data_IF_147124408668
#
_entry.id   IF_147124408668
#
_cell.length_a   1.000
_cell.length_b   1.000
_cell.length_c   1.000
_cell.angle_alpha   90.00
_cell.angle_beta   90.00
_cell.angle_gamma   90.00
#
_symmetry.space_group_name_H-M   'P 1'
#
loop_
_entity.id
_entity.type
_entity.pdbx_description
1 polymer ?
#
# COMPACT_ATOMS: atom_id res chain seq x y z
N UNK A 1 5.21 5.22 -15.64
CA UNK A 1 6.82 5.12 -16.23
C UNK A 1 7.54 3.97 -16.50
N UNK A 2 7.90 2.96 -15.63
CA UNK A 2 8.38 2.11 -15.38
C UNK A 2 7.92 0.81 -17.03
N UNK A 3 6.36 0.86 -16.79
CA UNK A 3 6.05 -0.13 -17.20
C UNK A 3 6.30 0.03 -18.94
N UNK A 4 5.94 1.50 -19.36
CA UNK A 4 6.01 2.49 -20.40
C UNK A 4 7.78 1.71 -21.07
N UNK A 5 8.96 1.98 -20.06
CA UNK A 5 9.92 1.62 -19.97
C UNK A 5 10.29 0.20 -20.83
N UNK A 6 9.49 -0.46 -20.25
CA UNK A 6 9.79 -1.98 -20.26
C UNK A 6 9.09 -2.75 -21.66
N UNK A 7 8.09 -1.81 -21.84
CA UNK A 7 7.78 -2.24 -23.19
C UNK A 7 8.70 -1.65 -24.39
N UNK A 8 8.64 -0.55 -24.02
CA UNK A 8 10.30 0.09 -25.54
C UNK A 8 10.90 -1.11 -25.58
N UNK A 9 11.54 -1.55 -24.87
CA UNK A 9 12.55 -2.64 -24.97
C UNK A 9 11.88 -4.02 -25.47
N UNK A 10 10.89 -4.91 -25.12
CA UNK A 10 10.00 -5.33 -26.20
C UNK A 10 9.58 -4.69 -27.36
N UNK A 11 9.13 -3.50 -27.55
CA UNK A 11 9.44 -3.50 -29.07
C UNK A 11 10.70 -3.34 -30.09
N UNK A 12 11.67 -2.95 -29.27
CA UNK A 12 13.00 -3.29 -30.22
C UNK A 12 13.67 -4.92 -30.20
N UNK A 13 12.90 -5.92 -29.71
CA UNK A 13 12.58 -7.40 -29.92
C UNK A 13 11.84 -7.86 -31.44
N UNK A 14 10.92 -7.27 -31.26
CA UNK A 14 9.75 -7.34 -32.12
C UNK A 14 9.94 -6.34 -33.63
N UNK A 15 10.75 -5.40 -33.76
CA UNK A 15 11.66 -5.00 -34.21
C UNK A 15 12.86 -5.19 -35.02
N UNK A 16 13.12 -6.39 -34.67
CA UNK A 16 14.56 -7.59 -35.09
C UNK A 16 15.74 -6.75 -34.73
N UNK A 17 15.99 -5.63 -33.56
CA UNK A 17 16.84 -4.73 -33.51
C UNK A 17 17.63 -5.51 -32.06
N UNK A 18 17.03 -6.14 -31.02
CA UNK A 18 17.63 -6.55 -30.05
C UNK A 18 17.12 -8.19 -29.60
N UNK A 19 17.75 -8.68 -28.75
CA UNK A 19 17.58 -9.96 -28.68
C UNK A 19 16.80 -10.14 -27.31
N UNK A 20 15.92 -10.42 -26.50
CA UNK A 20 15.35 -10.84 -25.41
C UNK A 20 16.59 -10.74 -24.47
N UNK A 21 17.57 -11.33 -24.21
CA UNK A 21 18.64 -11.28 -23.26
C UNK A 21 19.09 -10.33 -23.28
N UNK A 22 19.49 -9.67 -24.34
CA UNK A 22 20.08 -7.89 -24.75
C UNK A 22 19.38 -7.06 -23.90
N UNK A 23 18.13 -7.07 -24.34
CA UNK A 23 16.75 -6.05 -23.71
C UNK A 23 17.29 -6.53 -21.94
N UNK A 24 17.50 -8.09 -21.47
CA UNK A 24 17.00 -7.73 -20.39
C UNK A 24 18.57 -7.32 -19.84
N UNK A 25 19.66 -7.66 -20.08
CA UNK A 25 20.36 -7.12 -19.72
C UNK A 25 21.04 -5.26 -19.83
N UNK A 26 20.80 -4.95 -20.57
CA UNK A 26 20.65 -3.31 -21.00
C UNK A 26 19.31 -2.71 -19.84
N UNK A 27 18.31 -3.41 -19.50
CA UNK A 27 17.59 -2.98 -18.57
C UNK A 27 18.21 -3.03 -17.01
N UNK A 28 19.04 -4.31 -16.74
CA UNK A 28 20.31 -4.47 -15.77
C UNK A 28 21.30 -3.32 -15.69
N UNK A 29 21.53 -2.75 -16.55
CA UNK A 29 22.88 -2.20 -16.38
C UNK A 29 22.50 -0.51 -16.50
N UNK A 30 21.19 -0.20 -17.30
CA UNK A 30 20.56 1.26 -16.89
C UNK A 30 19.42 1.56 -15.27
N UNK A 31 19.26 0.11 -14.47
CA UNK A 31 18.86 0.56 -13.38
C UNK A 31 20.43 0.76 -13.14
N UNK A 32 21.25 0.02 -13.14
CA UNK A 32 22.67 0.26 -11.97
C UNK A 32 23.21 1.36 -12.05
N UNK A 33 23.14 2.17 -13.51
CA UNK A 33 23.76 3.48 -13.99
C UNK A 33 22.83 4.33 -13.37
N UNK A 34 21.58 4.74 -13.45
CA UNK A 34 20.46 5.11 -12.59
C UNK A 34 20.66 5.22 -11.39
N UNK A 35 21.11 4.43 -10.44
CA UNK A 35 21.49 3.86 -9.18
C UNK A 35 22.39 5.11 -8.65
N UNK A 36 23.55 4.74 -9.25
CA UNK A 36 24.72 5.35 -9.35
C UNK A 36 25.36 6.71 -9.75
N UNK A 37 24.27 7.28 -10.21
CA UNK A 37 24.35 8.68 -10.98
C UNK A 37 23.57 9.28 -9.88
N UNK A 38 22.19 8.76 -9.32
CA UNK A 38 21.12 9.48 -8.03
C UNK A 38 21.98 9.45 -6.59
N UNK A 39 22.53 8.29 -6.32
CA UNK A 39 23.54 8.05 -4.95
C UNK A 39 24.81 8.66 -5.14
N UNK A 40 25.24 9.08 -6.24
CA UNK A 40 26.69 10.02 -5.89
C UNK A 40 26.40 11.47 -5.26
N UNK A 41 26.70 12.01 -4.02
CA UNK A 41 26.93 13.39 -3.24
C UNK A 41 27.18 14.13 -4.39
N UNK A 42 27.83 14.47 -5.13
CA UNK A 42 28.00 15.31 -6.29
C UNK A 42 27.08 15.91 -6.81
N UNK A 43 25.62 14.97 -6.98
CA UNK A 43 24.88 15.24 -8.03
C UNK A 43 23.64 15.34 -6.94
N UNK A 44 23.49 15.31 -5.35
CA UNK A 44 22.57 15.52 -4.65
C UNK A 44 21.91 16.98 -4.95
N UNK A 45 22.69 18.06 -4.99
CA UNK A 45 21.75 19.43 -5.70
C UNK A 45 21.10 19.11 -7.00
N UNK A 46 21.83 18.68 -7.87
CA UNK A 46 21.46 18.07 -9.30
C UNK A 46 19.86 17.22 -9.57
N UNK A 47 20.26 16.30 -8.64
CA UNK A 47 19.03 15.43 -8.50
C UNK A 47 17.50 16.41 -7.88
N UNK A 48 18.02 16.98 -6.62
CA UNK A 48 16.77 18.06 -5.88
C UNK A 48 16.12 18.96 -7.16
N UNK A 49 17.22 19.47 -7.63
CA UNK A 49 16.71 20.80 -9.00
C UNK A 49 16.21 19.90 -10.19
N UNK A 50 16.52 18.53 -10.50
CA UNK A 50 15.65 17.79 -11.07
C UNK A 50 14.09 17.58 -10.69
N UNK A 51 14.12 16.94 -9.88
CA UNK A 51 12.97 16.34 -9.66
C UNK A 51 12.06 17.94 -8.88
N UNK A 52 12.19 18.57 -8.44
CA UNK A 52 11.50 19.95 -8.56
C UNK A 52 11.16 20.51 -10.06
N UNK A 53 11.95 20.50 -10.65
CA UNK A 53 11.77 20.84 -12.18
C UNK A 53 10.89 20.28 -12.51
N UNK A 54 10.82 18.81 -12.93
CA UNK A 54 9.86 18.07 -13.35
C UNK A 54 8.52 18.23 -12.86
N UNK A 55 8.17 17.94 -11.26
CA UNK A 55 6.96 18.51 -11.06
C UNK A 55 6.53 19.47 -11.16
N UNK A 56 7.44 20.76 -11.31
CA UNK A 56 7.34 22.20 -11.81
C UNK A 56 6.12 22.15 -13.51
N UNK A 57 7.16 21.37 -14.22
CA UNK A 57 6.69 21.23 -15.12
C UNK A 57 5.51 20.83 -15.62
N UNK A 58 5.70 19.39 -15.02
CA UNK A 58 4.11 18.59 -14.86
C UNK A 58 2.76 19.05 -14.78
N UNK A 59 2.81 19.78 -13.57
CA UNK A 59 1.61 20.45 -12.70
C UNK A 59 1.60 21.46 -13.44
N UNK A 60 2.28 22.14 -14.19
CA UNK A 60 1.72 23.29 -15.03
C UNK A 60 1.48 22.97 -16.71
N UNK A 61 1.95 21.76 -16.85
CA UNK A 61 1.65 21.08 -18.17
C UNK A 61 -0.34 20.18 -17.89
N UNK A 62 -0.51 20.08 -16.82
CA UNK A 62 -2.30 19.47 -16.24
C UNK A 62 -2.90 20.26 -15.42
N UNK A 63 -2.25 21.82 -15.50
CA UNK A 63 -3.26 22.65 -14.19
C UNK A 63 -3.49 22.17 -12.93
N UNK A 64 -2.60 21.40 -12.68
CA UNK A 64 -2.71 20.92 -11.11
C UNK A 64 -1.30 21.36 -10.27
N UNK A 65 -1.71 21.11 -8.95
CA UNK A 65 -0.67 21.88 -8.19
C UNK A 65 -0.46 20.33 -7.59
N UNK A 66 0.38 20.61 -6.32
CA UNK A 66 0.83 19.58 -5.67
C UNK A 66 0.50 18.59 -4.49
N UNK A 67 -1.30 19.35 -5.03
CA UNK A 67 -2.08 18.22 -3.53
C UNK A 67 -2.88 17.63 -4.75
N UNK A 68 -3.20 18.04 -5.93
CA UNK A 68 -4.33 17.86 -7.18
C UNK A 68 -3.55 17.04 -8.17
N UNK A 69 -1.98 16.55 -8.37
CA UNK A 69 -1.39 15.98 -9.38
C UNK A 69 -1.59 14.95 -9.50
N UNK A 70 -1.07 14.30 -7.83
CA UNK A 70 -1.27 12.69 -7.39
C UNK A 70 -2.80 12.13 -7.75
N UNK A 71 -3.64 12.42 -7.61
CA UNK A 71 -4.89 12.42 -8.18
C UNK A 71 -5.44 12.35 -9.42
N UNK A 72 -4.62 12.95 -10.11
CA UNK A 72 -4.61 12.98 -12.19
C UNK A 72 -3.27 11.93 -12.24
N UNK A 73 -2.69 11.65 -11.80
CA UNK A 73 -1.34 10.94 -12.40
C UNK A 73 -2.23 9.07 -12.26
N UNK A 74 -3.38 9.18 -11.44
CA UNK A 74 -3.83 8.03 -11.42
C UNK A 74 -5.16 7.70 -11.78
N UNK A 75 -5.87 9.02 -12.19
CA UNK A 75 -7.14 8.93 -13.11
C UNK A 75 -7.36 8.53 -14.38
N UNK A 76 -6.31 7.57 -14.53
CA UNK A 76 -6.48 6.89 -15.88
C UNK A 76 -7.24 5.56 -15.85
N UNK A 77 -8.07 5.39 -17.04
CA UNK A 77 -8.68 3.95 -17.02
C UNK A 77 -8.42 3.56 -18.33
N UNK A 78 -8.53 1.88 -18.16
CA UNK A 78 -8.58 1.61 -19.53
C UNK A 78 -8.45 2.23 -20.86
N UNK A 79 -9.66 3.24 -21.15
CA UNK A 79 -10.18 3.97 -22.17
C UNK A 79 -8.86 5.21 -22.59
N UNK A 80 -8.38 5.52 -21.39
CA UNK A 80 -7.77 6.78 -21.81
C UNK A 80 -5.70 6.34 -21.21
N UNK A 81 -6.06 5.53 -20.49
CA UNK A 81 -4.40 5.06 -20.51
C UNK A 81 -3.92 3.71 -20.52
N UNK A 82 -3.85 3.00 -20.98
CA UNK A 82 -3.44 1.58 -21.89
C UNK A 82 -2.91 1.03 -20.47
N UNK A 83 -1.94 1.77 -19.52
CA UNK A 83 -1.57 1.31 -17.82
C UNK A 83 -2.34 1.20 -17.11
N UNK A 84 -3.82 1.57 -17.38
CA UNK A 84 -4.27 2.26 -16.34
C UNK A 84 -4.87 0.69 -15.11
N UNK A 85 -5.04 -0.33 -16.18
CA UNK A 85 -5.73 -1.62 -15.48
C UNK A 85 -4.17 -2.51 -14.88
N UNK A 86 -4.31 -2.22 -13.65
CA UNK A 86 -3.48 -2.58 -12.53
C UNK A 86 -2.80 -4.26 -12.83
N UNK A 87 -3.83 -5.26 -12.73
CA UNK A 87 -3.41 -5.97 -12.98
C UNK A 87 -2.84 -7.14 -14.31
N UNK A 88 -3.22 -5.96 -15.45
CA UNK A 88 -2.70 -6.37 -16.81
C UNK A 88 -1.31 -5.92 -17.15
N UNK A 89 -1.07 -4.53 -15.94
CA UNK A 89 -0.06 -4.26 -16.11
C UNK A 89 0.74 -4.96 -15.71
N UNK A 90 0.72 -5.18 -14.26
CA UNK A 90 1.92 -6.14 -13.61
C UNK A 90 1.76 -7.51 -14.56
N UNK A 91 1.04 -8.33 -15.00
CA UNK A 91 1.20 -9.34 -15.44
C UNK A 91 2.39 -9.42 -16.83
N UNK A 92 2.22 -8.23 -17.54
CA UNK A 92 2.88 -7.50 -18.45
C UNK A 92 4.19 -7.35 -18.22
N UNK A 93 4.38 -6.59 -17.33
CA UNK A 93 5.75 -6.55 -16.63
C UNK A 93 6.86 -7.37 -15.90
N UNK A 94 5.94 -8.25 -15.01
CA UNK A 94 6.61 -9.80 -14.69
C UNK A 94 6.98 -10.63 -16.22
N UNK A 95 6.15 -10.59 -16.99
CA UNK A 95 6.45 -11.18 -18.05
C UNK A 95 7.78 -10.51 -19.06
N UNK A 96 7.54 -9.36 -19.16
CA UNK A 96 8.68 -8.59 -19.93
C UNK A 96 10.12 -8.19 -18.90
N UNK A 97 10.37 -8.88 -17.94
CA UNK A 97 11.61 -8.95 -16.84
C UNK A 97 12.72 -10.66 -17.63
N UNK A 98 11.37 -11.45 -17.84
CA UNK A 98 12.01 -12.53 -18.18
C UNK A 98 11.67 -12.89 -19.83
N UNK A 99 10.95 -12.31 -20.55
CA UNK A 99 10.32 -12.37 -21.92
C UNK A 99 9.85 -14.01 -22.24
N UNK A 100 9.72 -14.61 -21.07
CA UNK A 100 8.53 -16.09 -20.86
C UNK A 100 9.94 -17.42 -21.39
N UNK A 101 11.40 -17.08 -20.29
CA UNK A 101 12.47 -17.65 -20.29
C UNK A 101 12.33 -18.54 -18.80
N UNK A 102 11.96 -19.46 -18.69
CA UNK A 102 12.12 -20.58 -17.97
C UNK A 102 13.32 -20.17 -16.87
N UNK A 103 13.31 -20.61 -16.09
CA UNK A 103 14.56 -21.05 -14.76
C UNK A 103 15.39 -22.13 -15.33
N UNK A 104 16.91 -21.82 -15.81
CA UNK A 104 18.07 -22.35 -15.69
C UNK A 104 18.99 -22.92 -15.08
N UNK A 105 18.55 -22.18 -13.44
CA UNK A 105 19.65 -22.10 -12.40
C UNK A 105 18.64 -22.56 -10.92
N UNK A 106 19.50 -22.50 -10.02
CA UNK A 106 18.54 -22.72 -8.63
C UNK A 106 17.64 -21.45 -8.44
N UNK A 107 16.34 -21.73 -7.97
CA UNK A 107 15.23 -21.11 -8.04
C UNK A 107 15.55 -20.90 -6.12
N UNK A 108 15.70 -21.00 -5.15
CA UNK A 108 15.73 -20.87 -3.88
C UNK A 108 17.06 -19.83 -3.68
N UNK A 109 17.71 -19.09 -4.80
CA UNK A 109 19.23 -18.51 -3.95
C UNK A 109 17.86 -17.16 -3.57
N UNK A 110 18.80 -16.66 -2.10
CA UNK A 110 18.46 -15.73 -0.83
C UNK A 110 18.59 -14.14 -2.43
N UNK A 111 17.58 -13.44 -1.96
CA UNK A 111 17.41 -12.08 -2.45
C UNK A 111 18.86 -11.09 -2.02
N UNK A 112 19.51 -10.60 -3.35
CA UNK A 112 20.00 -9.63 -3.46
C UNK A 112 19.99 -8.39 -4.08
N UNK A 113 20.27 -7.03 -2.97
CA UNK A 113 19.97 -6.16 -3.21
C UNK A 113 21.35 -5.10 -3.21
N UNK A 114 21.60 -4.41 -4.25
CA UNK A 114 23.13 -3.80 -4.64
C UNK A 114 22.95 -2.93 -3.47
N UNK A 115 23.67 -1.99 -3.28
CA UNK A 115 24.55 -1.20 -2.54
C UNK A 115 23.72 -0.14 -3.07
N UNK A 116 23.08 0.87 -2.59
CA UNK A 116 22.97 2.34 -3.19
C UNK A 116 21.27 1.92 -4.30
N UNK A 117 20.80 0.70 -4.09
CA UNK A 117 19.69 0.82 -4.92
C UNK A 117 18.37 0.87 -4.13
N UNK A 118 18.35 1.46 -3.02
CA UNK A 118 17.42 2.32 -2.36
C UNK A 118 17.13 3.64 -2.78
N UNK A 119 18.21 4.30 -3.54
CA UNK A 119 17.54 5.17 -4.18
C UNK A 119 16.60 5.55 -5.14
N UNK A 120 16.64 4.19 -5.98
CA UNK A 120 15.30 4.09 -6.83
C UNK A 120 14.18 4.17 -6.15
N UNK A 121 13.71 4.08 -5.11
CA UNK A 121 12.63 4.33 -4.29
C UNK A 121 12.23 5.61 -3.22
N UNK A 122 13.41 6.41 -3.10
CA UNK A 122 13.35 7.33 -2.09
C UNK A 122 12.71 8.83 -3.08
N UNK A 123 11.83 8.89 -4.26
CA UNK A 123 10.74 9.78 -4.09
C UNK A 123 9.67 8.82 -4.44
N UNK A 124 9.47 7.54 -4.64
CA UNK A 124 8.35 6.90 -4.07
C UNK A 124 7.93 6.57 -2.80
N UNK A 125 9.19 6.48 -1.91
CA UNK A 125 9.04 6.47 -0.57
C UNK A 125 9.61 7.37 0.73
N UNK A 126 9.38 8.59 0.30
CA UNK A 126 9.64 9.64 1.17
C UNK A 126 9.92 9.51 2.29
N UNK A 127 8.67 8.86 2.96
CA UNK A 127 8.80 8.37 4.61
C UNK A 127 9.72 7.51 5.31
N UNK A 128 10.53 6.37 4.13
CA UNK A 128 10.77 5.10 4.59
C UNK A 128 12.12 5.72 4.52
N UNK A 129 12.84 4.54 5.90
CA UNK A 129 14.64 4.95 5.52
C UNK A 129 15.37 4.30 4.31
N UNK A 130 16.69 4.11 4.33
CA UNK A 130 17.22 3.85 3.53
C UNK A 130 16.66 2.24 3.30
N UNK A 131 17.19 1.86 4.85
CA UNK A 131 17.33 0.43 5.03
C UNK A 131 15.84 0.15 4.79
N UNK A 132 14.95 0.49 5.15
CA UNK A 132 13.56 -0.25 5.31
C UNK A 132 13.42 0.05 3.16
N UNK A 133 13.91 0.98 2.65
CA UNK A 133 13.54 0.93 0.98
C UNK A 133 14.79 -0.27 0.48
N UNK A 134 15.42 -0.80 1.54
CA UNK A 134 16.45 -1.71 0.90
C UNK A 134 15.66 -3.48 0.92
N UNK A 135 14.87 -3.25 2.32
CA UNK A 135 13.85 -4.33 2.36
C UNK A 135 12.85 -4.06 1.38
N UNK A 136 12.44 -3.42 0.93
CA UNK A 136 10.99 -3.31 -0.26
C UNK A 136 11.90 -3.79 -0.95
N UNK A 137 12.77 -3.37 -1.81
CA UNK A 137 13.10 -4.36 -2.92
C UNK A 137 13.68 -5.41 -2.54
N UNK A 138 14.51 -6.27 -1.55
CA UNK A 138 14.18 -7.69 -1.15
C UNK A 138 13.33 -8.51 -1.69
N UNK A 139 12.28 -7.87 -0.41
CA UNK A 139 11.32 -8.91 -0.78
C UNK A 139 10.09 -8.61 -1.84
N UNK A 140 10.49 -7.55 -2.96
CA UNK A 140 9.95 -8.08 -4.17
C UNK A 140 11.05 -8.37 -5.36
N UNK A 141 11.65 -8.79 -5.09
CA UNK A 141 12.28 -8.89 -6.09
C UNK A 141 11.88 -10.52 -6.93
N UNK A 142 11.99 -10.73 -8.06
CA UNK A 142 11.92 -11.97 -8.94
C UNK A 142 12.50 -13.02 -8.32
N UNK A 143 12.34 -14.44 -8.51
CA UNK A 143 12.58 -15.62 -8.52
C UNK A 143 13.98 -15.65 -9.05
N UNK A 144 15.19 -16.50 -8.63
CA UNK A 144 15.93 -16.28 -9.18
C UNK A 144 16.25 -17.12 -9.75
N UNK A 145 17.13 -18.25 -10.56
CA UNK A 145 17.14 -19.39 -11.60
C UNK A 145 16.81 -18.57 -12.92
N UNK A 146 16.48 -17.65 -13.40
CA UNK A 146 16.13 -16.83 -15.16
C UNK A 146 17.81 -16.63 -15.64
N UNK A 147 17.46 -16.62 -16.67
CA UNK A 147 18.81 -16.42 -17.58
C UNK A 147 19.22 -15.00 -17.25
N UNK A 148 20.53 -14.79 -16.54
CA UNK A 148 21.10 -13.37 -16.75
C UNK A 148 20.43 -12.73 -15.75
N UNK A 149 19.43 -12.81 -14.86
CA UNK A 149 18.68 -11.98 -13.45
C UNK A 149 19.83 -12.60 -12.57
N UNK A 150 20.48 -13.97 -12.28
CA UNK A 150 21.08 -13.75 -10.87
C UNK A 150 22.83 -13.25 -11.22
N UNK A 151 22.73 -12.09 -11.37
CA UNK A 151 24.04 -11.39 -11.47
C UNK A 151 23.97 -11.21 -9.92
N UNK A 152 25.92 -10.96 -10.06
CA UNK A 152 26.74 -10.99 -8.78
C UNK A 152 26.24 -10.29 -8.02
N UNK A 153 25.88 -8.82 -8.73
CA UNK A 153 25.67 -7.30 -7.88
C UNK A 153 23.98 -7.72 -7.74
N UNK A 154 23.06 -8.12 -7.97
CA UNK A 154 21.67 -8.06 -7.49
C UNK A 154 20.99 -7.51 -8.46
N UNK A 155 21.41 -6.73 -9.67
CA UNK A 155 20.47 -5.66 -10.37
C UNK A 155 19.02 -6.54 -11.63
N UNK A 156 19.73 -7.98 -11.59
CA UNK A 156 18.79 -8.64 -12.57
C UNK A 156 17.69 -8.35 -11.73
N UNK A 157 17.33 -9.10 -10.53
CA UNK A 157 16.17 -9.93 -9.93
C UNK A 157 14.93 -8.42 -9.22
N UNK A 158 15.73 -6.79 -9.91
CA UNK A 158 15.04 -6.00 -8.78
C UNK A 158 13.80 -5.86 -9.56
N UNK A 159 12.53 -6.02 -8.96
CA UNK A 159 11.27 -5.78 -9.49
C UNK A 159 10.39 -4.35 -8.98
N UNK A 160 10.93 -3.46 -9.56
CA UNK A 160 10.87 -2.21 -9.71
C UNK A 160 9.53 -1.62 -9.66
N UNK A 161 8.45 -2.82 -10.56
CA UNK A 161 7.20 -2.31 -10.72
C UNK A 161 6.24 -3.04 -8.95
N UNK A 162 6.45 -4.23 -8.62
CA UNK A 162 6.56 -4.70 -7.36
C UNK A 162 6.95 -3.69 -6.29
N UNK A 163 8.09 -3.21 -6.56
CA UNK A 163 8.67 -2.68 -5.24
C UNK A 163 7.52 -1.19 -4.90
N UNK A 164 7.95 -0.30 -6.55
CA UNK A 164 6.68 0.82 -5.95
C UNK A 164 5.41 0.48 -6.16
N UNK A 165 5.23 -0.59 -5.52
CA UNK A 165 3.53 -0.88 -4.70
C UNK A 165 3.73 -0.60 -2.81
N UNK A 166 4.85 -1.46 -2.45
CA UNK A 166 5.20 -1.23 -1.59
C UNK A 166 6.17 -2.64 -0.76
N UNK A 167 6.23 -3.06 0.56
CA UNK A 167 7.20 -4.32 0.98
C UNK A 167 6.20 -6.00 -0.48
N UNK A 168 7.31 -6.80 -0.04
CA UNK A 168 6.45 -8.11 -0.30
C UNK A 168 6.61 -8.95 0.99
N UNK A 169 7.19 -8.68 1.86
CA UNK A 169 7.08 -9.46 2.79
C UNK A 169 7.36 -8.27 4.85
N UNK A 170 7.24 -8.81 5.58
CA UNK A 170 7.52 -7.86 6.38
C UNK A 170 8.45 -9.28 7.11
N UNK A 171 9.59 -9.37 6.92
CA UNK A 171 11.02 -9.96 7.42
C UNK A 171 11.23 -9.60 8.88
N UNK A 172 11.05 -8.54 9.53
CA UNK A 172 10.55 -8.10 10.89
C UNK A 172 9.30 -6.98 10.98
N UNK A 173 9.75 -6.72 12.34
CA UNK A 173 9.16 -5.20 12.82
C UNK A 173 9.15 -4.35 11.77
N UNK A 174 8.07 -3.38 11.43
CA UNK A 174 8.04 -2.31 10.61
C UNK A 174 7.20 -1.55 10.97
N UNK A 175 8.29 0.04 11.13
CA UNK A 175 7.64 1.46 11.74
C UNK A 175 7.48 1.92 10.24
N UNK A 176 6.33 2.45 10.18
CA UNK A 176 6.25 3.35 9.42
C UNK A 176 6.04 4.84 9.44
N UNK A 177 6.50 5.99 9.52
CA UNK A 177 6.61 7.43 9.98
C UNK A 177 6.01 8.49 8.82
N UNK A 178 4.89 9.00 9.07
CA UNK A 178 4.47 9.48 7.89
C UNK A 178 4.40 10.92 8.38
N UNK A 179 4.41 12.07 7.63
CA UNK A 179 4.01 13.73 8.20
C UNK A 179 3.15 14.11 7.13
N UNK A 180 2.17 14.34 7.48
CA UNK A 180 1.18 15.42 6.39
C UNK A 180 1.70 16.35 6.26
N UNK A 181 2.49 16.93 6.55
CA UNK A 181 2.67 18.93 6.59
C UNK A 181 3.61 18.97 5.78
N UNK A 182 4.45 17.83 5.10
CA UNK A 182 5.28 17.21 4.16
C UNK A 182 4.70 17.17 2.58
N UNK A 183 3.38 16.95 2.78
CA UNK A 183 2.47 16.91 1.68
C UNK A 183 2.72 15.26 0.33
N UNK A 184 2.19 15.12 -0.33
CA UNK A 184 2.91 14.25 -1.36
C UNK A 184 2.07 13.04 -0.55
N UNK A 185 3.36 11.79 -1.20
CA UNK A 185 3.77 10.63 -0.25
C UNK A 185 4.04 10.62 1.55
N UNK A 186 4.35 11.67 1.62
CA UNK A 186 4.21 11.82 3.72
C UNK A 186 3.23 11.88 4.30
N UNK A 187 2.39 12.58 3.16
CA UNK A 187 1.10 12.72 3.79
C UNK A 187 -0.11 11.64 3.67
N UNK A 188 -0.16 10.90 2.51
CA UNK A 188 -0.90 9.73 2.24
C UNK A 188 -0.12 9.04 1.17
N UNK A 189 -0.36 7.76 1.24
CA UNK A 189 0.18 6.39 0.45
C UNK A 189 -0.74 5.80 0.62
N UNK A 190 -0.99 4.22 -0.63
CA UNK A 190 -1.74 3.80 -0.99
C UNK A 190 -0.57 2.31 -1.27
N UNK A 191 -0.06 1.22 -0.02
CA UNK A 191 0.38 -0.07 -0.40
C UNK A 191 -0.34 -1.24 -1.25
N UNK A 192 -0.39 -2.05 -2.26
CA UNK A 192 -1.08 -2.82 -3.16
C UNK A 192 -0.38 -4.19 -2.92
N UNK A 193 0.34 -4.17 -2.56
CA UNK A 193 1.46 -5.81 -2.29
C UNK A 193 0.28 -6.42 -1.40
N UNK A 194 0.23 -7.88 -1.77
CA UNK A 194 -0.30 -9.01 -0.92
C UNK A 194 1.29 -9.26 0.25
N UNK A 195 1.50 -8.24 1.28
CA UNK A 195 2.29 -8.21 2.36
C UNK A 195 2.23 -9.90 3.05
N UNK A 196 3.33 -10.50 3.01
CA UNK A 196 3.68 -11.91 3.86
C UNK A 196 4.64 -11.40 4.85
N UNK A 197 4.55 -12.72 5.60
CA UNK A 197 5.94 -12.55 6.72
C UNK A 197 5.46 -12.32 8.10
N UNK A 198 6.18 -12.77 9.47
CA UNK A 198 5.96 -12.76 10.50
C UNK A 198 6.21 -11.68 11.22
N UNK A 199 6.28 -10.18 10.57
CA UNK A 199 6.54 -8.85 10.98
C UNK A 199 5.28 -8.38 11.75
N UNK A 200 5.44 -7.50 12.16
CA UNK A 200 4.55 -6.21 12.94
C UNK A 200 4.71 -4.94 12.08
N UNK A 201 3.49 -4.57 11.78
CA UNK A 201 3.13 -3.21 11.36
C UNK A 201 3.27 -2.11 11.98
N UNK A 202 3.52 -0.91 12.32
CA UNK A 202 3.23 0.02 13.17
C UNK A 202 3.10 1.16 12.60
N UNK A 203 2.14 2.11 12.56
CA UNK A 203 2.17 3.63 12.01
C UNK A 203 2.26 4.19 12.79
N UNK A 204 2.92 5.59 12.43
CA UNK A 204 3.15 6.58 13.44
C UNK A 204 2.98 7.93 12.70
N UNK A 205 3.14 8.75 12.93
CA UNK A 205 2.93 9.79 12.97
C UNK A 205 1.73 10.68 12.26
N UNK A 206 1.38 11.81 11.20
CA UNK A 206 0.13 12.66 10.95
C UNK A 206 -0.46 12.33 9.95
N UNK A 207 0.11 11.17 9.10
CA UNK A 207 -0.33 10.90 7.70
C UNK A 207 -1.17 9.74 7.71
N UNK A 208 -1.66 9.21 6.53
CA UNK A 208 -2.56 8.30 5.71
C UNK A 208 -1.94 6.93 5.50
N UNK A 209 -1.93 6.06 5.79
CA UNK A 209 -1.45 5.33 5.05
C UNK A 209 -2.41 3.81 4.51
N UNK A 210 -2.91 3.66 3.37
CA UNK A 210 -3.78 2.63 2.86
C UNK A 210 -3.56 1.54 2.64
N UNK A 211 -3.92 0.31 2.72
CA UNK A 211 -3.53 -1.14 2.99
C UNK A 211 -4.70 -1.57 1.88
N UNK A 212 -4.06 -1.49 0.22
CA UNK A 212 -5.02 -2.27 -0.41
C UNK A 212 -5.16 -3.20 -0.98
N UNK A 213 -3.35 -4.17 -0.40
CA UNK A 213 -3.16 -5.37 -0.67
C UNK A 213 -4.00 -6.82 -0.16
N UNK A 214 -4.27 -7.71 -0.82
CA UNK A 214 -4.48 -8.74 -0.14
C UNK A 214 -3.16 -9.45 1.24
N UNK A 215 -3.46 -9.21 2.16
CA UNK A 215 -2.07 -9.42 3.89
C UNK A 215 -2.51 -10.54 3.95
N UNK A 216 -1.32 -11.04 4.34
CA UNK A 216 -1.16 -12.19 5.22
C UNK A 216 -0.14 -12.44 6.14
N UNK A 217 0.39 -11.39 6.48
CA UNK A 217 1.05 -11.28 7.51
C UNK A 217 0.58 -11.79 8.80
N UNK A 218 1.58 -12.15 9.50
CA UNK A 218 1.20 -12.54 11.42
C UNK A 218 1.29 -11.86 12.19
N UNK A 219 2.39 -10.98 12.32
CA UNK A 219 2.86 -10.05 13.27
C UNK A 219 1.76 -9.12 13.94
N UNK A 220 1.00 -8.81 13.35
CA UNK A 220 -0.46 -8.02 13.87
C UNK A 220 0.16 -6.53 12.89
N UNK A 221 -0.82 -5.86 13.49
CA UNK A 221 -1.18 -4.33 12.85
C UNK A 221 -1.23 -3.48 14.43
N UNK A 222 -0.47 -2.14 14.53
CA UNK A 222 -0.67 -1.43 15.36
C UNK A 222 -0.78 -0.07 14.53
N UNK A 223 -1.49 1.24 15.37
CA UNK A 223 -2.23 2.32 15.14
C UNK A 223 -1.22 2.91 15.94
N UNK A 224 -0.60 3.88 16.46
CA UNK A 224 -0.06 4.43 17.25
C UNK A 224 -0.10 5.96 16.88
N UNK A 225 -0.26 6.77 15.78
CA UNK A 225 -0.73 7.84 15.47
C UNK A 225 -1.38 7.76 14.15
N UNK A 226 -1.72 9.08 13.66
CA UNK A 226 -2.44 9.07 12.27
C UNK A 226 -3.38 8.64 11.78
N UNK A 227 -3.52 7.95 10.24
CA UNK A 227 -4.96 7.24 9.57
C UNK A 227 -4.37 6.10 9.14
N UNK A 228 -4.44 4.60 9.30
CA UNK A 228 -4.62 3.63 9.17
C UNK A 228 -5.64 3.42 8.22
N UNK A 229 -5.73 2.78 6.78
CA UNK A 229 -6.70 2.57 6.24
C UNK A 229 -6.95 1.19 5.47
N UNK A 230 -7.68 0.52 5.94
CA UNK A 230 -8.04 -0.78 5.49
C UNK A 230 -8.95 -0.55 4.13
N UNK A 231 -8.51 -1.24 3.11
CA UNK A 231 -9.16 -1.04 1.63
C UNK A 231 -9.46 -2.54 0.86
N UNK A 232 -9.34 -3.40 1.72
CA UNK A 232 -9.59 -4.77 1.34
C UNK A 232 -9.83 -5.50 2.34
N UNK A 233 -10.61 -6.61 1.97
CA UNK A 233 -11.11 -7.11 3.19
C UNK A 233 -9.96 -7.99 4.13
N UNK A 234 -8.47 -8.37 3.48
CA UNK A 234 -7.31 -8.84 4.25
C UNK A 234 -6.54 -7.43 4.47
N UNK A 235 -6.51 -6.59 4.34
CA UNK A 235 -6.04 -5.56 4.95
C UNK A 235 -4.68 -5.53 5.91
N UNK A 236 -5.35 -5.79 7.15
CA UNK A 236 -4.07 -6.43 7.89
C UNK A 236 -3.80 -7.32 8.36
N UNK A 237 -3.71 -8.53 7.33
CA UNK A 237 -3.06 -9.63 7.74
C UNK A 237 -3.58 -10.88 8.70
N UNK A 238 -3.37 -11.50 9.39
CA UNK A 238 -4.11 -12.91 10.12
C UNK A 238 -3.44 -12.40 11.77
N UNK A 239 -2.61 -11.45 12.04
CA UNK A 239 -2.61 -11.11 13.39
C UNK A 239 -3.31 -9.99 14.10
N UNK A 240 -3.35 -9.55 15.45
CA UNK A 240 -3.71 -8.78 16.06
C UNK A 240 -3.97 -7.42 15.35
N UNK A 241 -5.01 -6.69 15.74
CA UNK A 241 -5.41 -5.31 15.07
C UNK A 241 -5.28 -3.91 16.43
N UNK A 242 -4.58 -3.29 16.90
CA UNK A 242 -4.15 -2.71 18.13
C UNK A 242 -4.22 -1.38 17.77
N UNK A 243 -5.58 -0.24 18.11
CA UNK A 243 -5.20 1.25 17.86
C UNK A 243 -5.47 1.86 19.12
N UNK A 244 -3.64 2.24 19.30
CA UNK A 244 -3.37 3.08 20.85
C UNK A 244 -3.06 4.37 20.37
N UNK A 245 -3.70 4.64 19.48
CA UNK A 245 -4.00 6.28 19.09
C UNK A 245 -4.95 6.82 17.78
N UNK A 246 -4.78 7.94 16.96
CA UNK A 246 -4.89 8.13 15.51
C UNK A 246 -6.46 7.68 15.53
N UNK A 247 -6.59 6.76 14.39
CA UNK A 247 -7.63 6.02 13.33
C UNK A 247 -7.38 5.45 12.58
N UNK A 248 -8.26 4.12 12.96
CA UNK A 248 -8.85 3.29 12.00
C UNK A 248 -9.49 2.93 10.79
N UNK A 249 -9.42 3.42 9.62
CA UNK A 249 -10.14 3.92 8.78
C UNK A 249 -10.74 2.24 7.72
N UNK A 250 -12.04 2.34 7.60
CA UNK A 250 -12.08 1.04 6.75
C UNK A 250 -13.04 1.42 5.40
N UNK A 251 -12.57 1.58 4.24
CA UNK A 251 -13.70 1.72 3.21
C UNK A 251 -13.09 0.61 2.52
N UNK A 252 -12.63 -0.90 2.59
CA UNK A 252 -12.87 -2.13 2.09
C UNK A 252 -14.50 -2.46 1.28
N UNK A 253 -14.21 -2.70 0.04
CA UNK A 253 -15.55 -2.94 -0.73
C UNK A 253 -16.26 -4.56 0.06
N UNK A 254 -16.20 -5.00 0.94
CA UNK A 254 -16.59 -5.91 1.65
C UNK A 254 -15.90 -6.04 2.98
N UNK A 255 -16.53 -6.49 3.80
CA UNK A 255 -16.11 -6.91 5.32
C UNK A 255 -14.41 -7.21 5.74
N UNK A 256 -13.86 -6.55 6.25
CA UNK A 256 -12.87 -6.42 6.49
C UNK A 256 -12.31 -7.78 7.70
N UNK A 257 -11.81 -8.52 7.70
CA UNK A 257 -11.06 -9.83 8.18
C UNK A 257 -10.24 -9.12 8.87
N UNK A 258 -10.34 -9.37 10.43
CA UNK A 258 -9.27 -9.61 11.65
C UNK A 258 -9.33 -10.74 12.47
N UNK A 259 -8.46 -11.74 11.62
CA UNK A 259 -8.55 -13.10 12.73
C UNK A 259 -7.80 -12.99 13.45
N UNK A 260 -6.95 -12.41 14.18
CA UNK A 260 -6.46 -12.19 15.80
C UNK A 260 -7.60 -11.19 16.45
N UNK A 261 -7.14 -10.66 17.24
CA UNK A 261 -8.20 -9.59 18.15
C UNK A 261 -7.94 -8.15 18.01
N UNK A 262 -9.38 -7.75 18.16
CA UNK A 262 -9.14 -6.12 17.99
C UNK A 262 -9.42 -5.10 19.67
N UNK A 263 -8.36 -4.53 18.85
CA UNK A 263 -8.35 -3.72 20.05
C UNK A 263 -8.44 -2.41 19.85
N UNK A 264 -9.38 -1.28 20.77
CA UNK A 264 -9.49 -0.03 20.52
C UNK A 264 -9.30 1.02 22.36
N UNK A 265 -8.57 1.64 22.25
CA UNK A 265 -8.49 2.79 23.43
C UNK A 265 -8.88 3.79 23.73
N UNK A 266 -9.25 3.82 24.42
CA UNK A 266 -9.58 5.60 24.87
C UNK A 266 -9.02 6.87 23.90
N UNK A 267 -9.86 8.22 23.35
CA UNK A 267 -8.81 8.85 22.32
C UNK A 267 -8.73 8.53 20.60
N UNK A 268 -9.27 7.19 20.75
CA UNK A 268 -8.92 6.89 18.92
C UNK A 268 -10.14 6.78 18.29
N UNK A 269 -10.26 6.77 16.97
CA UNK A 269 -11.26 6.70 16.43
C UNK A 269 -11.74 5.86 15.22
N UNK A 270 -12.64 4.50 15.41
CA UNK A 270 -12.89 3.83 14.12
C UNK A 270 -13.75 4.81 13.39
N UNK A 271 -13.13 4.74 12.30
CA UNK A 271 -14.24 5.66 10.87
C UNK A 271 -14.63 4.34 9.96
N UNK A 272 -15.80 4.54 9.51
CA UNK A 272 -16.27 2.96 8.79
C UNK A 272 -17.07 4.02 7.93
N UNK A 273 -16.78 3.69 6.66
CA UNK A 273 -17.14 4.44 5.39
C UNK A 273 -18.35 2.89 5.00
N UNK A 274 -19.39 2.38 5.29
CA UNK A 274 -20.37 1.99 5.13
C UNK A 274 -21.07 2.26 4.02
N UNK A 275 -21.32 1.16 3.62
CA UNK A 275 -21.66 0.75 1.87
C UNK A 275 -22.78 -0.66 1.75
N UNK A 276 -22.86 -0.56 0.19
CA UNK A 276 -24.17 -2.13 0.26
C UNK A 276 -22.82 -3.05 0.44
N UNK A 277 -23.33 -4.59 0.56
CA UNK A 277 -22.69 -5.66 0.65
C UNK A 277 -21.53 -6.03 1.48
N UNK A 278 -22.24 -5.85 2.65
CA UNK A 278 -20.37 -5.18 3.72
C UNK A 278 -19.91 -4.39 3.62
N UNK A 279 -19.39 -3.36 2.78
CA UNK A 279 -18.28 -2.33 2.77
C UNK A 279 -18.43 -2.02 3.74
N UNK A 280 -17.05 -1.31 4.71
CA UNK A 280 -17.11 -0.73 5.60
C UNK A 280 -17.21 -1.10 6.97
N UNK A 281 -17.26 -2.94 7.07
CA UNK A 281 -17.99 -3.06 8.38
C UNK A 281 -16.30 -4.09 8.84
N UNK A 282 -16.28 -4.05 10.06
CA UNK A 282 -15.36 -5.20 10.77
C UNK A 282 -16.02 -6.44 10.72
N UNK A 283 -15.34 -7.31 10.38
CA UNK A 283 -15.30 -9.06 10.96
C UNK A 283 -14.17 -9.59 11.68
N UNK A 284 -14.41 -9.55 13.19
CA UNK A 284 -13.00 -10.26 13.87
C UNK A 284 -13.24 -11.85 14.98
N UNK A 285 -12.17 -12.43 14.49
CA UNK A 285 -12.69 -13.89 14.67
C UNK A 285 -11.90 -13.72 16.28
N UNK A 286 -11.15 -12.80 16.42
CA UNK A 286 -10.50 -13.53 17.90
C UNK A 286 -11.20 -12.00 18.65
N UNK A 287 -10.70 -11.90 20.55
CA UNK A 287 -11.65 -10.90 21.18
C UNK A 287 -11.78 -9.72 20.50
N UNK A 288 -13.26 -8.72 20.54
CA UNK A 288 -12.89 -7.41 20.37
C UNK A 288 -13.10 -7.12 21.71
N UNK A 289 -12.36 -5.86 22.07
CA UNK A 289 -12.18 -4.96 22.97
C UNK A 289 -12.02 -3.34 22.95
N UNK A 290 -12.98 -2.69 23.22
CA UNK A 290 -13.01 -1.34 23.16
C UNK A 290 -13.23 -0.27 24.46
N UNK A 291 -12.25 0.15 25.00
CA UNK A 291 -12.30 0.61 26.15
C UNK A 291 -12.67 2.30 26.09
N UNK A 292 -13.08 2.58 24.94
CA UNK A 292 -13.84 4.00 24.65
C UNK A 292 -13.24 4.66 23.12
N UNK A 293 -13.17 6.11 23.13
CA UNK A 293 -12.96 6.41 21.68
C UNK A 293 -14.42 6.56 21.15
N UNK A 294 -14.11 7.09 19.99
CA UNK A 294 -15.25 7.27 18.83
C UNK A 294 -15.75 6.17 17.74
N UNK A 295 -16.70 5.84 17.69
CA UNK A 295 -17.12 4.83 16.47
C UNK A 295 -17.95 5.97 15.07
N UNK A 296 -17.15 6.64 14.20
CA UNK A 296 -17.93 7.39 13.05
C UNK A 296 -17.96 6.45 12.39
N UNK A 297 -19.33 7.07 11.27
CA UNK A 297 -20.01 6.08 10.28
C UNK A 297 -20.35 7.60 9.34
N UNK A 298 -19.77 7.01 8.28
CA UNK A 298 -20.44 7.97 6.84
C UNK A 298 -20.51 6.84 5.58
N UNK A 299 -21.85 6.99 4.74
CA UNK A 299 -22.28 6.38 4.08
C UNK A 299 -22.05 6.37 2.92
N UNK A 300 -20.98 5.23 2.01
CA UNK A 300 -21.07 5.72 0.61
C UNK A 300 -21.72 5.13 -0.47
N UNK A 301 -21.68 5.11 -1.63
CA UNK A 301 -21.51 4.28 -2.76
C UNK A 301 -23.30 3.91 -2.89
N UNK A 302 -23.75 4.96 -2.52
CA UNK A 302 -25.26 4.87 -3.17
C UNK A 302 -26.08 4.69 -1.99
N UNK A 303 -25.66 4.18 -0.02
CA UNK A 303 -25.79 3.21 0.29
C UNK A 303 -26.82 4.18 1.15
N UNK A 304 -28.22 4.23 1.41
CA UNK A 304 -28.95 5.46 1.62
C UNK A 304 -30.12 4.89 2.80
N UNK A 305 -29.56 4.42 4.40
CA UNK A 305 -30.24 4.26 5.30
C UNK A 305 -31.38 5.26 5.62
N UNK A 306 -32.24 4.87 6.39
CA UNK A 306 -33.19 6.04 6.98
C UNK A 306 -33.37 5.32 8.63
N UNK A 307 -34.12 6.76 9.24
CA UNK A 307 -34.49 6.69 10.70
C UNK A 307 -35.39 5.42 10.56
N UNK A 308 -34.97 4.40 12.18
CA UNK A 308 -35.45 3.09 12.09
C UNK A 308 -34.68 1.89 11.64
N UNK A 309 -33.77 2.14 11.04
CA UNK A 309 -32.35 1.82 10.37
C UNK A 309 -32.12 0.66 11.52
N UNK A 310 -31.42 -0.41 11.58
CA UNK A 310 -30.32 -1.07 11.84
C UNK A 310 -28.80 -1.75 11.36
N UNK A 311 -28.18 -1.04 11.60
CA UNK A 311 -26.51 -1.19 11.12
C UNK A 311 -25.69 -1.67 11.44
N UNK A 312 -25.65 -3.16 11.45
CA UNK A 312 -23.89 -4.09 12.09
C UNK A 312 -23.20 -3.15 11.63
N UNK A 313 -22.01 -3.15 12.37
CA UNK A 313 -20.86 -2.36 12.01
C UNK A 313 -19.46 -3.06 12.60
N UNK A 314 -19.32 -4.14 13.49
CA UNK A 314 -18.74 -4.54 13.66
C UNK A 314 -18.87 -6.37 14.63
N UNK A 315 -19.00 -6.96 13.55
CA UNK A 315 -18.99 -8.38 14.31
C UNK A 315 -17.95 -8.84 14.36
N UNK A 316 -17.68 -9.84 16.11
CA UNK A 316 -16.58 -9.86 16.95
C UNK A 316 -17.45 -10.39 18.18
N UNK A 317 -17.09 -11.30 19.00
CA UNK A 317 -17.37 -11.48 20.56
C UNK A 317 -16.80 -10.42 21.28
N UNK A 318 -17.09 -10.18 22.68
CA UNK A 318 -16.14 -9.19 23.91
C UNK A 318 -17.22 -8.94 24.54
N UNK A 319 -16.19 -8.88 25.83
CA UNK A 319 -16.82 -8.57 27.25
C UNK A 319 -16.80 -6.91 27.48
N UNK A 320 -15.77 -6.03 26.92
CA UNK A 320 -15.89 -4.68 27.24
C UNK A 320 -15.96 -3.84 25.83
N UNK A 321 -16.80 -3.33 25.39
CA UNK A 321 -16.71 -3.24 24.09
C UNK A 321 -17.75 -1.90 23.51
N UNK A 322 -17.40 -0.88 24.66
CA UNK A 322 -18.14 0.71 24.84
C UNK A 322 -17.64 1.67 23.96
N UNK A 323 -17.78 2.00 23.16
CA UNK A 323 -17.46 3.77 22.30
C UNK A 323 -18.07 4.40 23.40
N UNK A 324 -16.97 5.87 23.80
CA UNK A 324 -17.14 7.09 24.57
C UNK A 324 -18.54 7.39 23.68
N UNK A 325 -18.25 7.86 21.97
CA UNK A 325 -18.93 8.67 21.59
C UNK A 325 -19.01 7.79 20.72
N UNK A 326 -20.61 7.81 19.77
CA UNK A 326 -20.90 7.51 18.45
C UNK A 326 -21.15 8.61 17.44
N UNK A 327 -20.59 8.86 16.35
CA UNK A 327 -21.11 9.73 15.45
C UNK A 327 -21.55 8.92 14.09
N UNK A 328 -23.06 9.50 13.89
CA UNK A 328 -23.39 8.81 12.11
C UNK A 328 -23.63 10.27 11.34
N UNK A 329 -22.67 10.31 10.15
CA UNK A 329 -23.40 11.47 9.18
C UNK A 329 -24.46 11.97 8.90
N UNK A 330 -25.11 12.82 9.21
CA UNK A 330 -26.63 12.75 8.53
C UNK A 330 -27.74 12.24 9.88
N UNK A 331 -27.32 11.46 10.88
CA UNK A 331 -28.20 11.03 11.72
C UNK A 331 -28.13 11.08 13.26
N UNK A 332 -29.14 11.40 14.04
CA UNK A 332 -28.59 10.63 15.73
C UNK A 332 -28.95 9.50 15.91
N UNK A 333 -28.21 8.60 16.57
CA UNK A 333 -27.87 7.38 16.43
C UNK A 333 -27.52 6.32 18.01
N UNK A 334 -27.67 5.69 17.82
CA UNK A 334 -27.55 4.85 19.23
C UNK A 334 -27.19 3.66 19.10
N UNK A 335 -25.74 3.13 19.51
CA UNK A 335 -25.10 2.13 19.57
C UNK A 335 -25.58 1.04 20.37
N UNK A 336 -26.11 -0.17 19.64
CA UNK A 336 -26.28 -1.35 20.55
C UNK A 336 -25.09 -2.17 21.00
N UNK A 337 -25.10 -3.22 21.76
CA UNK A 337 -24.21 -3.95 21.93
C UNK A 337 -24.69 -4.79 22.33
N UNK A 338 -24.10 -6.00 21.72
CA UNK A 338 -24.77 -7.53 21.93
C UNK A 338 -23.56 -8.65 22.04
N UNK A 339 -24.09 -9.99 22.43
CA UNK A 339 -23.01 -10.78 22.80
C UNK A 339 -22.11 -10.87 21.35
N UNK A 340 -22.51 -10.79 20.42
CA UNK A 340 -21.22 -11.53 18.86
C UNK A 340 -21.19 -10.05 18.07
N UNK A 341 -21.71 -8.93 18.47
CA UNK A 341 -21.20 -7.60 17.88
C UNK A 341 -21.62 -6.19 18.24
N UNK A 342 -21.76 -5.15 17.58
CA UNK A 342 -21.78 -3.68 17.93
C UNK A 342 -22.84 -3.58 16.46
N UNK A 343 -23.90 -2.88 16.49
CA UNK A 343 -24.71 -2.31 15.43
C UNK A 343 -25.02 -0.97 16.16
N UNK A 344 -25.23 0.09 15.14
CA UNK A 344 -26.31 1.26 14.98
C UNK A 344 -27.57 1.57 15.25
N UNK A 345 -28.48 1.97 15.85
CA UNK A 345 -29.52 1.90 15.46
C UNK A 345 -29.72 3.82 14.85
N UNK A 346 -30.17 3.95 13.83
CA UNK A 346 -30.57 5.42 13.22
C UNK A 346 -31.86 5.71 14.29
N UNK A 347 -31.56 6.87 14.99
CA UNK A 347 -32.39 7.65 15.85
C UNK A 347 -33.33 8.33 14.96
N UNK A 348 -34.85 8.81 15.21
CA UNK A 348 -35.56 10.05 14.78
C UNK A 348 -35.25 11.68 15.11
#
# INVERSE_FOLDING_TARGET
>A
MLARGQELGENRILAGMHSPLDVMSGRMIGIAAAAANLVDPANAALKAAAFTQAHTALMAQTGTDATTFPALAQSGTPATDRFADYATNQANFTRRMTFGFSQISATTLAPVVPKGAEVLLETRFPYLSADQRRVVLKTTELASGYPVLDDAEGWGRLNLFAAADDYGAFNGNVIVSMDATQGGFNAADTWRNAISGAGKLTLQGTGRLRLAGANTYTGGTQVASGVLEADSANAFGTGDVYVGAGTLAVNAPAAVAIAGKFTQLQGTTLDLAIGPNGQGKLSVAGLTTIAGGTLHLKFVNGYTPKVGDTIAVVDGAGSNRQFSTVVVDGFQATAIYTATGIQVHLDA
#
